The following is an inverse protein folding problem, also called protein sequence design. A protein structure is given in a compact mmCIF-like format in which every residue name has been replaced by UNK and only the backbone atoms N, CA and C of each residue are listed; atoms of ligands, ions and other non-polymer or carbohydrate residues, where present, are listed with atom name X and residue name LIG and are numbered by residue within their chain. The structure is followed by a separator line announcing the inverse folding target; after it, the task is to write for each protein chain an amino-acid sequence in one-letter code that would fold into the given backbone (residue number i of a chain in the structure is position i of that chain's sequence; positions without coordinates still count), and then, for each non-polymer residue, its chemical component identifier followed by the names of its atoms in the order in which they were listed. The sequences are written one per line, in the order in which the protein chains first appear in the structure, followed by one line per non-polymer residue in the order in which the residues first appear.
data_IF_919331078604
#
_entry.id   IF_919331078604
#
_cell.length_a   1.000
_cell.length_b   1.000
_cell.length_c   1.000
_cell.angle_alpha   90.00
_cell.angle_beta   90.00
_cell.angle_gamma   90.00
#
_symmetry.space_group_name_H-M   'P 1'
#
loop_
_entity.id
_entity.type
_entity.pdbx_description
1 polymer ?
#
# COMPACT_ATOMS: atom_id res chain seq x y z
N UNK A 1 44.58 -50.39 -16.06
CA UNK A 1 45.53 -49.26 -15.60
C UNK A 1 44.82 -48.15 -15.40
N UNK A 2 44.39 -47.35 -14.18
CA UNK A 2 45.63 -47.09 -13.25
C UNK A 2 46.80 -46.06 -13.38
N UNK A 3 46.62 -45.01 -12.71
CA UNK A 3 47.00 -43.82 -12.41
C UNK A 3 46.67 -42.17 -12.82
N UNK A 4 46.63 -40.96 -12.11
CA UNK A 4 47.78 -41.35 -11.11
C UNK A 4 47.14 -39.44 -10.18
N UNK A 5 47.09 -39.90 -8.56
CA UNK A 5 47.09 -38.97 -8.00
C UNK A 5 47.76 -37.80 -8.37
N UNK A 6 47.36 -36.41 -8.09
CA UNK A 6 48.18 -35.22 -7.46
C UNK A 6 47.51 -34.03 -6.52
N UNK A 7 47.76 -34.22 -5.28
CA UNK A 7 47.40 -33.05 -4.47
C UNK A 7 48.26 -32.42 -4.28
N UNK A 8 48.13 -30.59 -4.64
CA UNK A 8 48.46 -29.98 -3.85
C UNK A 8 47.46 -28.40 -3.08
N UNK A 9 47.67 -28.68 -1.90
CA UNK A 9 47.43 -27.31 -1.16
C UNK A 9 47.71 -26.23 -1.46
N UNK A 10 47.02 -24.83 -1.28
CA UNK A 10 47.67 -23.58 -1.96
C UNK A 10 46.66 -22.86 -1.16
N UNK A 11 47.42 -22.22 -0.29
CA UNK A 11 46.03 -21.13 0.34
C UNK A 11 46.39 -19.53 -0.24
N UNK A 12 45.22 -19.34 -0.14
CA UNK A 12 45.22 -18.49 -1.20
C UNK A 12 44.33 -17.50 -0.11
N UNK A 13 44.78 -16.56 0.56
CA UNK A 13 44.44 -15.68 1.61
C UNK A 13 43.38 -14.52 0.83
N UNK A 14 42.23 -14.40 0.58
CA UNK A 14 41.03 -14.00 0.36
C UNK A 14 40.73 -12.93 1.58
N UNK A 15 41.30 -11.73 1.14
CA UNK A 15 40.98 -10.88 2.52
C UNK A 15 39.54 -10.02 2.64
N UNK A 16 39.10 -10.87 3.64
CA UNK A 16 37.70 -10.61 4.10
C UNK A 16 37.59 -9.02 4.29
N UNK A 17 36.78 -8.17 3.12
CA UNK A 17 36.91 -6.57 3.37
C UNK A 17 35.62 -6.62 4.19
N UNK A 18 35.71 -6.60 5.35
CA UNK A 18 34.44 -6.27 6.18
C UNK A 18 34.28 -4.70 6.22
N UNK A 19 33.15 -4.66 5.76
CA UNK A 19 32.59 -3.10 5.62
C UNK A 19 32.76 -2.63 6.99
N UNK A 20 33.69 -1.71 7.88
CA UNK A 20 33.26 -1.11 8.75
C UNK A 20 32.20 -0.64 8.56
N UNK A 21 31.17 -0.54 9.35
CA UNK A 21 30.05 0.59 9.60
C UNK A 21 30.74 1.48 10.44
N UNK A 22 30.89 2.80 10.03
CA UNK A 22 31.36 4.06 10.94
C UNK A 22 30.31 3.88 11.74
N UNK A 23 30.64 3.54 13.11
CA UNK A 23 30.49 3.49 14.46
C UNK A 23 30.24 4.79 14.75
N UNK A 24 28.73 5.32 14.45
CA UNK A 24 27.71 6.67 14.58
C UNK A 24 28.11 7.13 15.90
N UNK A 25 28.98 7.50 16.20
CA UNK A 25 29.32 8.23 17.52
C UNK A 25 28.23 9.37 18.28
N UNK A 26 27.45 8.46 18.97
CA UNK A 26 26.10 9.71 19.01
C UNK A 26 26.39 10.60 19.83
N UNK A 27 26.68 12.01 19.47
CA UNK A 27 26.72 13.08 19.64
C UNK A 27 26.60 13.61 21.09
N UNK A 28 25.51 12.56 21.66
CA UNK A 28 24.86 13.18 23.10
C UNK A 28 24.93 11.54 23.69
N UNK A 29 25.68 10.67 23.64
CA UNK A 29 25.96 9.66 24.44
C UNK A 29 25.63 9.51 25.73
N UNK A 30 26.72 10.84 26.16
CA UNK A 30 26.49 11.27 27.81
C UNK A 30 25.18 11.59 28.25
N UNK A 31 24.62 12.21 27.86
CA UNK A 31 23.23 12.96 28.29
C UNK A 31 22.68 11.98 28.51
N UNK A 32 22.28 10.97 27.31
CA UNK A 32 21.30 9.75 26.90
C UNK A 32 21.71 9.00 28.57
N UNK A 33 23.21 8.53 28.41
CA UNK A 33 23.08 7.47 30.07
C UNK A 33 22.80 8.23 30.95
N UNK A 34 22.80 9.67 31.37
CA UNK A 34 22.48 10.86 32.44
C UNK A 34 21.12 10.65 32.24
N UNK A 35 20.35 10.53 31.73
CA UNK A 35 18.39 10.67 31.25
C UNK A 35 18.20 9.01 31.70
N UNK A 36 19.16 8.03 31.12
CA UNK A 36 18.95 7.14 31.65
C UNK A 36 18.54 6.22 32.87
N UNK A 37 19.90 7.23 33.76
CA UNK A 37 19.95 6.82 35.45
C UNK A 37 19.06 7.55 36.21
N UNK A 38 18.59 9.16 35.52
CA UNK A 38 17.87 9.49 36.19
C UNK A 38 16.63 9.03 36.28
N UNK A 39 16.06 8.42 35.09
CA UNK A 39 15.11 7.15 34.61
C UNK A 39 14.65 6.31 35.53
N UNK A 40 15.31 5.62 35.81
CA UNK A 40 15.80 4.14 36.23
C UNK A 40 16.42 4.35 37.70
N UNK A 41 16.82 5.61 38.25
CA UNK A 41 16.37 6.00 40.01
C UNK A 41 15.24 6.20 40.12
N UNK A 42 13.94 6.83 39.23
CA UNK A 42 12.80 7.07 39.59
C UNK A 42 12.53 7.69 41.24
N UNK A 43 11.42 7.38 42.56
CA UNK A 43 11.44 7.83 42.91
C UNK A 43 12.40 7.50 44.46
N UNK A 44 13.32 6.97 44.32
CA UNK A 44 14.35 6.08 45.15
C UNK A 44 15.27 7.53 45.15
N UNK A 45 15.47 7.74 46.50
CA UNK A 45 16.31 8.67 47.10
C UNK A 45 17.76 8.19 46.99
N UNK A 46 18.65 7.26 45.95
CA UNK A 46 19.51 6.67 45.52
C UNK A 46 20.31 7.66 44.85
N UNK A 47 19.73 8.91 43.50
CA UNK A 47 20.29 9.84 42.68
C UNK A 47 20.57 11.17 43.43
N UNK A 48 22.21 11.45 43.32
CA UNK A 48 22.87 11.81 44.50
C UNK A 48 22.94 13.13 42.91
N UNK A 49 22.22 14.35 43.42
CA UNK A 49 23.07 15.83 42.83
C UNK A 49 24.34 15.62 42.83
N UNK A 50 25.15 15.96 41.32
CA UNK A 50 26.29 16.73 41.54
C UNK A 50 26.32 18.61 43.21
N UNK A 51 27.13 17.98 43.94
CA UNK A 51 27.52 19.13 45.10
C UNK A 51 27.86 20.59 44.81
N UNK A 52 28.39 19.61 42.74
CA UNK A 52 29.31 21.53 42.47
C UNK A 52 28.35 21.77 41.01
N UNK A 53 27.50 22.80 41.70
CA UNK A 53 26.69 23.82 40.40
C UNK A 53 27.12 23.99 39.22
N UNK A 54 28.23 24.26 38.83
CA UNK A 54 28.78 23.91 37.65
C UNK A 54 28.95 22.55 37.01
N UNK A 55 29.24 21.58 37.47
CA UNK A 55 29.00 19.97 36.99
C UNK A 55 27.39 19.94 36.51
N UNK A 56 26.50 20.66 37.84
CA UNK A 56 25.27 20.36 37.70
C UNK A 56 24.46 20.95 36.38
N UNK A 57 24.80 22.35 35.78
CA UNK A 57 24.54 23.27 34.80
C UNK A 57 25.64 22.85 33.57
N UNK A 58 26.20 22.30 33.32
CA UNK A 58 27.09 21.53 32.08
C UNK A 58 26.03 19.96 31.97
N UNK A 59 25.24 19.39 32.84
CA UNK A 59 24.63 18.51 32.54
C UNK A 59 23.31 18.72 32.18
N UNK A 60 22.87 19.65 32.60
CA UNK A 60 21.45 20.56 32.17
C UNK A 60 21.61 20.62 30.94
N UNK A 61 22.75 21.57 30.28
CA UNK A 61 23.10 22.06 29.69
C UNK A 61 23.03 21.01 27.93
N UNK A 62 23.76 19.50 28.78
CA UNK A 62 23.99 18.72 27.55
C UNK A 62 22.71 18.01 27.20
N UNK A 63 21.96 17.54 28.44
CA UNK A 63 20.34 17.18 28.43
C UNK A 63 19.30 17.87 27.34
N UNK A 64 19.63 19.54 27.65
CA UNK A 64 19.00 20.41 26.51
C UNK A 64 18.84 20.43 25.50
N UNK A 65 20.85 20.35 24.80
CA UNK A 65 20.74 20.43 23.35
C UNK A 65 20.85 18.74 23.00
N UNK A 66 20.58 17.85 24.10
CA UNK A 66 19.91 16.54 23.87
C UNK A 66 18.46 16.36 22.87
N UNK A 67 17.40 17.44 24.27
CA UNK A 67 16.29 17.41 23.38
C UNK A 67 16.07 18.08 22.68
N UNK A 68 16.92 19.01 22.57
CA UNK A 68 16.58 19.88 21.15
C UNK A 68 16.84 19.00 19.70
N UNK A 69 18.09 18.28 19.50
CA UNK A 69 18.55 17.22 18.98
C UNK A 69 17.17 16.20 18.34
N UNK A 70 16.67 15.65 19.54
CA UNK A 70 15.74 14.59 19.37
C UNK A 70 14.02 15.69 18.91
N UNK A 71 14.17 16.57 19.13
CA UNK A 71 12.58 17.18 18.62
C UNK A 71 12.92 17.49 17.04
N UNK A 72 13.92 18.23 17.12
CA UNK A 72 14.16 17.79 15.62
C UNK A 72 14.29 16.88 15.04
N UNK A 73 14.80 15.38 15.32
CA UNK A 73 14.27 14.30 14.51
C UNK A 73 13.26 13.49 14.32
N UNK A 74 12.46 13.90 15.73
CA UNK A 74 11.19 14.04 15.29
C UNK A 74 10.08 14.69 14.39
N UNK A 75 10.59 15.98 14.57
CA UNK A 75 10.06 16.92 13.00
C UNK A 75 10.47 16.48 11.66
N UNK A 76 11.44 16.21 11.71
CA UNK A 76 12.01 15.48 10.56
C UNK A 76 11.80 14.12 10.06
N UNK A 77 11.49 13.16 11.06
CA UNK A 77 10.46 12.03 10.63
C UNK A 77 9.07 12.41 10.72
N UNK A 78 8.33 13.37 11.13
CA UNK A 78 7.12 13.24 10.89
C UNK A 78 6.89 14.47 9.67
N UNK A 79 8.11 15.13 9.16
CA UNK A 79 7.83 15.70 7.59
C UNK A 79 7.90 14.79 7.15
N UNK A 80 9.14 13.81 7.08
CA UNK A 80 9.28 12.54 5.82
C UNK A 80 8.06 11.94 6.14
N UNK A 81 7.08 11.46 7.27
CA UNK A 81 6.13 10.83 7.05
C UNK A 81 4.93 11.51 6.42
N UNK A 82 4.77 12.67 6.87
CA UNK A 82 3.60 13.65 5.73
C UNK A 82 4.27 13.89 4.11
N UNK A 83 5.56 13.85 3.71
CA UNK A 83 6.34 13.77 2.80
C UNK A 83 5.78 12.14 1.72
N UNK A 84 5.73 10.90 2.40
CA UNK A 84 5.50 10.16 2.07
C UNK A 84 4.52 9.39 2.18
N UNK A 85 3.01 10.63 2.70
CA UNK A 85 1.90 10.70 2.55
C UNK A 85 1.40 11.33 1.33
N UNK A 86 2.11 12.05 1.38
CA UNK A 86 2.07 13.31 -0.06
C UNK A 86 2.24 12.52 -1.50
N UNK A 87 3.37 11.84 -1.18
CA UNK A 87 3.68 10.85 -2.47
C UNK A 87 3.22 9.70 -2.51
N UNK A 88 2.26 9.46 -1.19
CA UNK A 88 1.46 8.52 -1.81
C UNK A 88 0.16 8.21 -2.51
N UNK A 89 -0.38 9.65 -2.48
CA UNK A 89 -1.31 10.27 -3.51
C UNK A 89 -0.62 10.13 -4.51
N UNK A 90 -1.02 9.18 -5.65
CA UNK A 90 -0.81 9.36 -6.81
C UNK A 90 -1.65 10.60 -6.74
N UNK A 91 -0.57 10.39 -8.37
CA UNK A 91 -1.06 12.29 -9.33
C UNK A 91 -2.52 11.52 -9.83
N UNK A 92 -3.28 12.69 -9.74
CA UNK A 92 -4.93 12.36 -9.56
C UNK A 92 -4.74 11.96 -11.05
N UNK A 93 -3.87 11.95 -12.12
CA UNK A 93 -3.46 11.96 -13.76
C UNK A 93 -3.83 10.13 -13.77
N UNK A 94 -2.73 9.68 -12.44
CA UNK A 94 -2.12 8.63 -12.59
C UNK A 94 -2.98 7.25 -12.05
N UNK A 95 -3.60 8.15 -11.14
CA UNK A 95 -5.44 7.51 -10.55
C UNK A 95 -6.23 7.36 -11.97
N UNK A 96 -6.86 8.15 -12.60
CA UNK A 96 -7.79 8.00 -13.72
C UNK A 96 -7.07 7.26 -15.04
N UNK A 97 -5.96 7.27 -14.86
CA UNK A 97 -5.19 6.43 -16.09
C UNK A 97 -5.07 4.57 -15.37
N UNK A 98 -4.44 4.24 -14.20
CA UNK A 98 -5.03 3.17 -13.57
C UNK A 98 -6.41 2.96 -13.51
N UNK A 99 -7.58 3.68 -13.08
CA UNK A 99 -9.20 3.26 -13.07
C UNK A 99 -9.43 3.28 -14.61
N UNK A 100 -9.13 4.17 -15.92
CA UNK A 100 -9.17 3.62 -17.22
C UNK A 100 -8.59 2.45 -17.62
N UNK A 101 -7.54 1.83 -17.34
CA UNK A 101 -7.32 0.67 -17.42
C UNK A 101 -8.30 -0.39 -16.64
N UNK A 102 -8.67 -0.10 -15.67
CA UNK A 102 -9.36 -1.53 -15.03
C UNK A 102 -10.28 -1.25 -15.60
N UNK A 103 -11.70 -0.13 -15.92
CA UNK A 103 -12.55 0.41 -16.78
C UNK A 103 -12.73 -0.51 -17.90
N UNK A 104 -11.42 -0.22 -19.02
CA UNK A 104 -11.26 -1.12 -20.27
C UNK A 104 -11.26 -2.47 -20.07
N UNK A 105 -10.79 -3.02 -19.01
CA UNK A 105 -10.34 -4.37 -18.53
C UNK A 105 -11.47 -5.39 -18.15
N UNK A 106 -12.38 -4.44 -17.60
CA UNK A 106 -13.94 -5.11 -16.87
C UNK A 106 -14.61 -5.23 -17.82
N UNK A 107 -14.87 -3.97 -18.55
CA UNK A 107 -15.77 -3.87 -20.22
C UNK A 107 -15.51 -4.96 -21.23
N UNK A 108 -13.71 -4.97 -21.50
CA UNK A 108 -13.61 -6.24 -22.11
C UNK A 108 -14.16 -7.73 -21.63
N UNK A 109 -13.82 -7.94 -20.18
CA UNK A 109 -14.28 -9.19 -19.79
C UNK A 109 -15.08 -9.58 -19.71
N UNK A 110 -16.32 -8.56 -19.33
CA UNK A 110 -17.58 -8.35 -19.23
C UNK A 110 -18.56 -9.07 -20.61
N UNK A 111 -17.88 -8.15 -21.69
CA UNK A 111 -17.88 -8.38 -22.93
C UNK A 111 -17.86 -10.31 -23.49
N UNK A 112 -16.30 -10.60 -23.46
CA UNK A 112 -16.14 -11.43 -23.45
C UNK A 112 -16.93 -13.13 -22.59
N UNK A 113 -17.53 -12.80 -21.55
CA UNK A 113 -18.61 -13.55 -20.87
C UNK A 113 -19.73 -13.55 -21.54
N UNK A 114 -20.43 -12.38 -22.58
CA UNK A 114 -21.88 -12.46 -22.70
C UNK A 114 -21.89 -12.97 -24.14
N UNK A 115 -22.08 -14.30 -24.32
CA UNK A 115 -22.02 -15.27 -25.40
C UNK A 115 -23.56 -15.33 -25.77
N UNK A 116 -24.25 -15.68 -26.42
CA UNK A 116 -25.56 -16.01 -27.06
C UNK A 116 -25.83 -17.14 -26.01
N UNK A 117 -26.76 -17.28 -25.11
CA UNK A 117 -27.52 -18.16 -24.58
C UNK A 117 -29.22 -18.45 -24.80
N UNK A 118 -29.58 -19.93 -24.79
CA UNK A 118 -31.27 -19.18 -24.80
C UNK A 118 -31.88 -18.52 -23.94
N UNK A 119 -31.29 -18.23 -22.82
CA UNK A 119 -31.59 -17.49 -21.44
C UNK A 119 -31.60 -15.89 -21.80
N UNK A 120 -30.94 -15.50 -22.84
CA UNK A 120 -30.89 -14.32 -23.34
C UNK A 120 -32.17 -14.04 -23.79
N UNK A 121 -33.02 -15.04 -24.10
CA UNK A 121 -34.57 -14.61 -24.94
C UNK A 121 -35.44 -14.24 -23.84
N UNK A 122 -35.03 -14.35 -22.74
CA UNK A 122 -35.86 -14.29 -21.19
C UNK A 122 -35.25 -13.65 -20.14
N UNK A 123 -33.67 -12.59 -20.73
CA UNK A 123 -33.23 -11.29 -20.25
C UNK A 123 -32.62 -11.81 -19.33
N UNK A 124 -32.61 -13.15 -18.99
CA UNK A 124 -32.12 -13.67 -17.43
C UNK A 124 -30.78 -14.76 -17.27
N UNK A 125 -30.00 -14.50 -18.89
CA UNK A 125 -28.47 -14.90 -18.70
C UNK A 125 -27.65 -14.33 -17.61
N UNK A 126 -26.91 -14.82 -16.93
CA UNK A 126 -25.99 -14.12 -15.93
C UNK A 126 -24.26 -14.21 -15.85
N UNK A 127 -23.80 -12.92 -15.93
CA UNK A 127 -22.40 -12.79 -16.31
C UNK A 127 -21.74 -12.56 -14.63
N UNK A 128 -20.74 -12.83 -14.45
CA UNK A 128 -19.90 -12.58 -13.25
C UNK A 128 -18.43 -12.13 -14.07
N UNK A 129 -17.94 -10.97 -13.76
CA UNK A 129 -16.30 -10.56 -13.67
C UNK A 129 -16.09 -10.12 -12.33
N UNK A 130 -14.96 -10.79 -12.21
CA UNK A 130 -13.89 -11.08 -11.21
C UNK A 130 -12.33 -9.94 -11.57
N UNK A 131 -12.06 -9.20 -11.15
CA UNK A 131 -11.04 -8.51 -11.41
C UNK A 131 -10.31 -8.44 -9.90
N UNK A 132 -9.21 -7.71 -9.75
CA UNK A 132 -8.17 -7.01 -9.10
C UNK A 132 -7.54 -5.79 -9.50
N UNK A 133 -7.88 -5.34 -8.27
CA UNK A 133 -7.36 -3.53 -8.22
C UNK A 133 -6.30 -3.86 -6.84
N UNK A 134 -5.41 -3.79 -6.40
CA UNK A 134 -4.66 -3.80 -5.20
C UNK A 134 -4.85 -2.64 -4.67
N UNK A 135 -5.25 -1.03 -5.43
CA UNK A 135 -5.06 0.49 -4.56
C UNK A 135 -6.61 0.31 -4.59
N UNK A 136 -6.36 0.60 -3.33
CA UNK A 136 -8.16 1.36 -3.14
C UNK A 136 -8.92 2.34 -3.39
N UNK A 137 -7.82 3.58 -3.50
CA UNK A 137 -7.91 4.76 -3.96
C UNK A 137 -8.85 4.68 -5.56
N UNK A 138 -7.68 3.66 -6.32
CA UNK A 138 -7.81 3.56 -7.50
C UNK A 138 -9.22 2.90 -7.55
N UNK A 139 -10.06 1.91 -7.05
CA UNK A 139 -11.20 1.04 -7.21
C UNK A 139 -12.27 2.57 -6.57
N UNK A 140 -12.18 2.81 -6.08
CA UNK A 140 -12.79 4.53 -5.30
C UNK A 140 -13.33 5.24 -6.15
N UNK A 141 -11.80 6.13 -7.37
CA UNK A 141 -11.91 6.55 -8.50
C UNK A 141 -12.93 6.09 -9.47
N UNK A 142 -12.83 5.13 -9.61
CA UNK A 142 -13.88 4.41 -11.10
C UNK A 142 -15.42 5.11 -10.19
N UNK A 143 -15.64 5.10 -9.38
CA UNK A 143 -16.55 5.11 -8.93
C UNK A 143 -17.03 6.64 -8.09
N UNK A 144 -15.95 7.46 -8.66
CA UNK A 144 -16.67 8.73 -8.32
C UNK A 144 -16.60 8.82 -6.59
N UNK A 145 -15.65 7.86 -5.85
CA UNK A 145 -16.11 8.13 -3.99
C UNK A 145 -15.24 9.10 -3.65
N UNK A 146 -13.52 9.71 -4.54
CA UNK A 146 -13.01 10.30 -4.06
C UNK A 146 -12.24 9.90 -2.80
N UNK A 147 -12.76 8.77 -2.56
CA UNK A 147 -11.21 7.80 -1.12
C UNK A 147 -11.78 6.60 -1.50
N UNK A 148 -11.09 5.49 -0.45
CA UNK A 148 -11.01 4.33 -0.76
C UNK A 148 -12.91 4.14 -0.76
N UNK A 149 -12.95 2.79 -1.24
CA UNK A 149 -14.52 2.48 -1.56
C UNK A 149 -14.96 1.93 0.16
N UNK A 150 -16.12 2.46 0.87
CA UNK A 150 -16.92 2.30 1.89
C UNK A 150 -17.76 1.48 2.36
N UNK A 151 -17.65 0.20 1.29
CA UNK A 151 -18.46 -0.84 0.74
C UNK A 151 -17.65 -2.13 0.83
N UNK A 152 -18.75 -3.13 1.21
CA UNK A 152 -18.36 -4.51 0.88
C UNK A 152 -19.08 -4.87 -0.13
N UNK A 153 -20.28 -4.73 -0.36
CA UNK A 153 -21.49 -4.59 -1.52
C UNK A 153 -21.98 -3.40 -1.71
N UNK A 154 -22.53 -3.43 -2.99
CA UNK A 154 -23.45 -2.26 -3.53
C UNK A 154 -23.92 -2.14 -4.57
N UNK A 155 -25.23 -2.33 -4.71
CA UNK A 155 -25.83 -1.82 -6.07
C UNK A 155 -26.04 -0.89 -7.11
N UNK A 156 -25.91 -1.16 -8.09
CA UNK A 156 -25.36 0.08 -8.95
C UNK A 156 -26.72 0.05 -9.68
N UNK A 157 -27.78 0.75 -10.82
CA UNK A 157 -28.55 0.42 -11.24
C UNK A 157 -27.86 0.42 -12.82
N UNK A 158 -27.94 0.02 -13.95
CA UNK A 158 -27.49 -0.70 -15.13
C UNK A 158 -27.18 1.30 -15.75
N UNK A 159 -27.60 2.05 -16.01
CA UNK A 159 -27.12 3.54 -16.01
C UNK A 159 -26.23 4.21 -15.27
N UNK A 160 -26.33 4.30 -14.30
CA UNK A 160 -25.29 4.17 -13.20
C UNK A 160 -23.69 3.33 -13.51
N UNK A 161 -23.93 2.34 -13.61
CA UNK A 161 -22.58 1.17 -13.94
C UNK A 161 -22.37 1.49 -14.94
N UNK A 162 -22.85 1.92 -16.19
CA UNK A 162 -22.72 1.94 -17.67
C UNK A 162 -22.09 3.62 -17.79
N UNK A 163 -22.40 4.60 -17.10
CA UNK A 163 -22.09 5.80 -17.18
C UNK A 163 -20.57 5.27 -16.18
N UNK A 164 -20.17 4.82 -15.27
CA UNK A 164 -19.42 4.88 -14.54
C UNK A 164 -17.69 3.87 -15.35
N UNK A 165 -18.80 2.54 -16.02
CA UNK A 165 -17.61 1.86 -16.10
C UNK A 165 -17.45 1.92 -17.76
N UNK A 166 -18.41 2.19 -18.38
CA UNK A 166 -18.37 2.37 -19.58
C UNK A 166 -19.92 1.48 -20.78
N UNK A 167 -19.92 1.74 -21.80
CA UNK A 167 -20.71 1.35 -22.21
C UNK A 167 -20.70 -0.53 -22.65
N UNK A 168 -21.09 -1.28 -22.32
CA UNK A 168 -21.10 -3.03 -21.92
C UNK A 168 -22.24 -3.46 -23.49
N UNK A 169 -21.82 -3.51 -24.41
CA UNK A 169 -22.65 -4.27 -25.63
C UNK A 169 -21.70 -5.45 -26.34
N UNK A 170 -22.67 -6.88 -26.65
CA UNK A 170 -21.41 -7.87 -26.97
C UNK A 170 -22.52 -8.17 -28.27
N UNK A 171 -21.77 -8.49 -29.22
CA UNK A 171 -22.27 -8.99 -30.56
C UNK A 171 -22.72 -10.46 -30.70
N UNK A 172 -23.48 -10.84 -30.94
CA UNK A 172 -24.14 -12.41 -31.24
C UNK A 172 -24.15 -12.66 -32.79
N UNK A 173 -24.32 -13.71 -33.23
CA UNK A 173 -24.81 -13.31 -34.42
C UNK A 173 -25.52 -12.91 -35.69
N UNK A 174 -26.58 -12.77 -34.80
CA UNK A 174 -28.03 -12.59 -35.31
C UNK A 174 -28.45 -11.69 -34.32
N UNK A 175 -27.71 -11.00 -33.17
CA UNK A 175 -28.49 -10.18 -31.99
C UNK A 175 -27.50 -9.35 -31.67
N UNK A 176 -27.55 -8.04 -30.86
CA UNK A 176 -26.62 -7.51 -29.94
C UNK A 176 -27.37 -8.18 -28.47
N UNK A 177 -26.42 -8.11 -27.61
CA UNK A 177 -26.40 -8.39 -26.36
C UNK A 177 -25.94 -6.54 -25.33
N UNK A 178 -27.12 -7.03 -24.36
CA UNK A 178 -26.98 -6.05 -23.53
C UNK A 178 -27.22 -5.91 -22.04
N UNK A 179 -27.05 -4.91 -21.08
CA UNK A 179 -27.02 -5.56 -20.01
C UNK A 179 -28.36 -4.88 -19.44
N UNK A 180 -29.86 -6.55 -18.97
CA UNK A 180 -30.78 -6.53 -19.02
C UNK A 180 -31.14 -6.03 -17.14
N UNK A 181 -30.33 -6.50 -16.47
CA UNK A 181 -30.56 -6.20 -15.08
C UNK A 181 -30.72 -4.92 -15.18
N UNK A 182 -32.15 -4.75 -13.74
CA UNK A 182 -31.91 -3.34 -13.56
C UNK A 182 -30.66 -2.69 -12.06
N UNK A 183 -30.44 -3.58 -12.17
CA UNK A 183 -28.97 -3.63 -10.90
C UNK A 183 -27.94 -4.50 -11.13
N UNK A 184 -26.37 -4.02 -11.27
CA UNK A 184 -25.35 -4.67 -11.38
C UNK A 184 -24.58 -4.43 -9.93
N UNK A 185 -24.74 -5.41 -9.26
CA UNK A 185 -24.21 -5.85 -8.19
C UNK A 185 -22.35 -5.70 -8.14
N UNK A 186 -21.92 -4.83 -7.19
CA UNK A 186 -20.42 -4.84 -7.21
C UNK A 186 -19.82 -4.60 -5.41
N UNK A 187 -19.40 -5.61 -5.64
CA UNK A 187 -18.70 -6.51 -4.09
C UNK A 187 -17.15 -6.13 -5.03
N UNK A 188 -16.79 -5.57 -3.17
CA UNK A 188 -15.22 -5.49 -3.11
C UNK A 188 -14.68 -5.90 -1.91
N UNK A 189 -13.52 -6.37 -1.92
CA UNK A 189 -12.32 -6.50 -0.58
C UNK A 189 -11.38 -5.92 -0.27
N UNK A 190 -10.93 -5.71 1.17
CA UNK A 190 -9.86 -5.17 1.52
C UNK A 190 -8.57 -5.42 0.98
N UNK A 191 -8.72 -6.61 0.41
CA UNK A 191 -7.13 -7.47 -0.74
C UNK A 191 -6.83 -6.70 -1.93
N UNK A 192 -8.11 -5.84 -2.13
CA UNK A 192 -7.67 -5.67 -3.56
C UNK A 192 -8.49 -6.77 -4.80
N UNK A 193 -9.55 -7.24 -4.28
CA UNK A 193 -10.42 -8.16 -5.91
C UNK A 193 -12.21 -7.71 -5.16
N UNK A 194 -12.42 -7.58 -6.68
CA UNK A 194 -13.97 -7.28 -6.81
C UNK A 194 -14.25 -8.01 -7.81
N UNK A 195 -15.68 -7.65 -7.48
CA UNK A 195 -16.64 -8.77 -8.61
C UNK A 195 -17.56 -7.84 -9.00
N UNK A 196 -17.98 -7.90 -10.38
CA UNK A 196 -19.16 -7.42 -10.56
C UNK A 196 -20.40 -8.43 -10.93
N UNK A 197 -21.72 -8.34 -10.91
CA UNK A 197 -22.23 -9.46 -11.50
C UNK A 197 -23.86 -8.86 -11.89
N UNK A 198 -24.32 -9.61 -12.98
CA UNK A 198 -25.41 -9.01 -13.73
C UNK A 198 -26.71 -9.66 -13.85
N UNK A 199 -27.36 -9.39 -14.71
CA UNK A 199 -27.46 -10.50 -15.89
C UNK A 199 -27.60 -9.45 -17.28
N UNK A 200 -27.80 -10.53 -18.48
CA UNK A 200 -27.66 -9.94 -19.94
C UNK A 200 -28.55 -10.49 -20.71
N UNK A 201 -28.94 -10.17 -22.21
CA UNK A 201 -30.35 -10.81 -22.65
C UNK A 201 -30.05 -9.92 -24.56
N UNK A 202 -30.98 -10.44 -24.98
CA UNK A 202 -31.40 -9.39 -25.81
C UNK A 202 -31.67 -8.31 -26.44
N UNK A 203 -32.41 -7.76 -25.04
CA UNK A 203 -33.15 -6.07 -25.03
C UNK A 203 -33.75 -5.76 -26.11
#
# INVERSE_FOLDING_TARGET
MAGRKRASTGDAEGSSTTRKRSRVVDPHAGAKEFVDKVIDAGDSDNFTFPVDNNELFSQIHDVAQYVRSLEEQVKAANNAVADAVEAKKKSPEELEAAAEKIRKAAVAGIKKQMSWKPSCKQNSAKWLYDGICPDPEVFGHIFNQGGPPKFKQKKFTKEEFQHLVGSIQAAARYNALYITGTHVNVRWNDSGEFKFSGTYGIS
#
